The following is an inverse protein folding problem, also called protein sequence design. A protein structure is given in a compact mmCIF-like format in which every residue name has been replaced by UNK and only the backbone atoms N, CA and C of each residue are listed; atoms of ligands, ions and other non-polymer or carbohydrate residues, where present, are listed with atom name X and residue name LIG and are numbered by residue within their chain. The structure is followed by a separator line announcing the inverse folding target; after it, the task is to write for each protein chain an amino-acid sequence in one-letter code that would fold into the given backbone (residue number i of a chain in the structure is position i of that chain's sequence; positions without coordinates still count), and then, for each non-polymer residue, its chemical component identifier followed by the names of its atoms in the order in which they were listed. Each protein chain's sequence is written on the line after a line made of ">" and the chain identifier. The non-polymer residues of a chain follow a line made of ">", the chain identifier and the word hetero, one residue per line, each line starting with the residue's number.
data_IF_148740616628
#
_entry.id   IF_148740616628
#
_cell.length_a   1.000
_cell.length_b   1.000
_cell.length_c   1.000
_cell.angle_alpha   90.00
_cell.angle_beta   90.00
_cell.angle_gamma   90.00
#
_symmetry.space_group_name_H-M   'P 1'
#
loop_
_entity.id
_entity.type
_entity.pdbx_description
1 polymer ?
#
# COMPACT_ATOMS: atom_id res chain seq x y z
N UNK A 1 15.72 -12.11 5.33
CA UNK A 1 14.31 -10.89 5.45
C UNK A 1 12.81 -11.64 4.82
N UNK A 2 12.78 -13.01 4.47
CA UNK A 2 11.86 -14.09 3.95
C UNK A 2 11.61 -14.92 4.30
N UNK A 3 12.27 -14.66 5.65
CA UNK A 3 11.62 -16.09 6.69
C UNK A 3 10.49 -17.21 6.42
N UNK A 4 9.27 -15.94 6.58
CA UNK A 4 7.70 -16.53 6.77
C UNK A 4 7.43 -16.94 5.25
N UNK A 5 8.10 -16.78 4.56
CA UNK A 5 7.76 -16.99 2.64
C UNK A 5 8.73 -18.15 2.13
N UNK A 6 9.64 -18.65 3.45
CA UNK A 6 10.50 -19.78 3.33
C UNK A 6 10.20 -20.78 2.78
N UNK A 7 10.30 -22.05 1.78
CA UNK A 7 9.91 -22.97 0.82
C UNK A 7 8.59 -23.06 1.12
N UNK A 8 7.63 -22.13 0.73
CA UNK A 8 6.43 -21.43 0.38
C UNK A 8 6.30 -22.31 -1.45
N UNK A 9 5.54 -22.15 -1.61
CA UNK A 9 5.23 -22.58 -3.20
C UNK A 9 3.76 -22.32 -3.60
N UNK A 10 3.54 -21.92 -4.77
CA UNK A 10 2.46 -21.53 -5.06
C UNK A 10 2.01 -23.23 -5.81
N UNK A 11 0.73 -23.32 -5.51
CA UNK A 11 -0.14 -25.03 -6.36
C UNK A 11 1.05 -25.73 -6.16
N UNK A 12 2.19 -25.78 -5.45
CA UNK A 12 3.31 -26.59 -5.29
C UNK A 12 4.31 -26.90 -6.47
N UNK A 13 4.01 -25.81 -7.16
CA UNK A 13 4.87 -26.09 -8.13
C UNK A 13 6.33 -24.31 -8.42
N UNK A 14 5.84 -23.46 -8.23
CA UNK A 14 6.34 -22.31 -8.32
C UNK A 14 6.64 -21.69 -6.65
N UNK A 15 7.74 -21.94 -6.79
CA UNK A 15 8.39 -21.10 -5.61
C UNK A 15 8.44 -19.24 -5.62
N UNK A 16 8.46 -18.98 -4.29
CA UNK A 16 7.96 -17.34 -3.91
C UNK A 16 9.16 -16.42 -3.75
N UNK A 17 9.68 -15.96 -4.50
CA UNK A 17 10.87 -15.09 -4.56
C UNK A 17 9.71 -13.62 -3.52
N UNK A 18 10.98 -13.50 -2.72
CA UNK A 18 10.40 -12.31 -1.92
C UNK A 18 11.54 -10.90 -2.20
N UNK A 19 11.24 -9.81 -2.87
CA UNK A 19 11.72 -8.54 -2.53
C UNK A 19 11.29 -7.99 -1.25
N UNK A 20 11.92 -7.39 -0.83
CA UNK A 20 11.46 -5.96 0.89
C UNK A 20 12.07 -4.79 0.56
N UNK A 21 11.58 -3.95 0.55
CA UNK A 21 12.21 -2.86 0.88
C UNK A 21 10.89 -1.79 1.35
N UNK A 22 11.42 -0.39 1.63
CA UNK A 22 10.53 0.62 2.56
C UNK A 22 10.27 1.55 1.13
N UNK A 23 9.23 2.46 0.76
CA UNK A 23 8.50 3.15 -0.01
C UNK A 23 9.83 3.75 -0.82
N UNK A 24 10.52 4.54 -0.17
CA UNK A 24 11.82 5.44 -0.39
C UNK A 24 12.91 4.98 -1.17
N UNK A 25 13.10 3.78 -0.53
CA UNK A 25 14.02 2.87 -1.84
C UNK A 25 13.81 2.18 -3.21
N UNK A 26 12.27 2.81 -3.38
CA UNK A 26 11.46 2.49 -4.56
C UNK A 26 11.50 3.51 -5.75
N UNK A 27 11.79 3.39 -6.95
CA UNK A 27 11.19 4.32 -7.53
C UNK A 27 10.49 3.35 -8.87
N UNK A 28 9.61 3.37 -9.73
CA UNK A 28 9.43 2.46 -10.72
C UNK A 28 8.51 3.17 -12.31
N UNK A 29 8.86 2.29 -13.62
CA UNK A 29 8.19 3.01 -14.66
C UNK A 29 7.16 1.54 -14.72
N UNK A 30 5.68 2.28 -15.16
CA UNK A 30 4.81 1.67 -15.61
C UNK A 30 4.42 1.95 -16.94
N UNK A 31 4.14 0.64 -17.86
CA UNK A 31 3.78 0.43 -19.19
C UNK A 31 2.77 -0.37 -19.53
N UNK A 32 1.38 -0.21 -20.46
CA UNK A 32 0.17 -1.04 -20.47
C UNK A 32 0.71 -2.36 -20.73
N UNK A 33 1.14 -2.93 -21.29
CA UNK A 33 1.70 -4.09 -22.16
C UNK A 33 2.56 -4.71 -21.65
N UNK A 34 3.96 -4.15 -20.39
CA UNK A 34 4.91 -4.78 -19.57
C UNK A 34 4.93 -4.31 -18.73
N UNK A 35 3.70 -3.97 -17.98
CA UNK A 35 3.48 -4.33 -16.57
C UNK A 35 4.40 -2.73 -15.30
N UNK A 36 5.10 -2.97 -14.48
CA UNK A 36 5.62 -2.11 -13.15
C UNK A 36 6.74 -2.68 -13.63
N UNK A 37 7.59 -2.33 -13.44
CA UNK A 37 9.04 -2.26 -13.61
C UNK A 37 9.92 -1.72 -12.45
N UNK A 38 9.73 -2.23 -10.73
CA UNK A 38 10.78 -1.46 -9.93
C UNK A 38 11.66 -1.84 -10.22
N UNK A 39 12.24 -0.99 -9.79
CA UNK A 39 14.48 -0.07 -9.07
C UNK A 39 14.11 -0.09 -7.56
N UNK A 40 15.12 -0.79 -7.16
CA UNK A 40 14.76 -0.66 -5.98
C UNK A 40 16.61 -0.25 -5.32
N UNK A 41 16.66 0.74 -4.62
CA UNK A 41 18.40 1.02 -4.17
C UNK A 41 18.39 0.65 -2.97
N UNK A 42 19.82 -0.31 -3.11
CA UNK A 42 20.33 -0.67 -2.28
C UNK A 42 21.60 -0.65 -1.59
N UNK A 43 21.88 -0.32 -0.44
CA UNK A 43 23.29 0.26 0.09
C UNK A 43 23.78 -1.27 0.10
N UNK A 44 25.20 -1.60 -0.20
CA UNK A 44 26.41 -2.81 -0.09
C UNK A 44 27.47 -2.26 -0.05
N UNK A 45 28.09 -2.17 1.12
CA UNK A 45 29.21 -2.20 1.52
C UNK A 45 29.67 -0.34 1.42
N UNK A 46 28.36 0.31 1.72
CA UNK A 46 28.75 2.05 1.25
C UNK A 46 28.62 2.53 0.14
N UNK A 47 28.37 1.57 -0.91
CA UNK A 47 28.14 1.80 -2.21
C UNK A 47 26.48 1.48 -3.16
N UNK A 48 25.80 2.35 -2.94
CA UNK A 48 24.72 2.47 -3.46
C UNK A 48 24.71 1.85 -5.14
N UNK A 49 23.72 0.38 -5.00
CA UNK A 49 23.47 -0.47 -6.26
C UNK A 49 21.89 0.04 -6.52
N UNK A 50 21.50 -0.26 -7.45
CA UNK A 50 20.28 -0.71 -8.26
C UNK A 50 20.08 -1.68 -8.84
N UNK A 51 18.72 -2.41 -8.23
CA UNK A 51 18.19 -3.35 -8.97
C UNK A 51 16.67 -3.76 -9.16
N UNK A 52 16.76 -4.34 -10.30
CA UNK A 52 15.46 -3.91 -11.25
C UNK A 52 14.26 -5.03 -11.22
N UNK A 53 13.57 -5.12 -10.85
CA UNK A 53 12.53 -6.55 -10.60
C UNK A 53 11.15 -5.71 -11.29
N UNK A 54 10.16 -6.99 -12.02
CA UNK A 54 8.68 -7.17 -12.01
C UNK A 54 7.99 -8.21 -10.93
N UNK A 55 7.00 -7.44 -10.19
CA UNK A 55 6.65 -7.65 -8.97
C UNK A 55 5.43 -8.57 -9.75
N UNK A 56 5.15 -9.89 -9.60
CA UNK A 56 3.59 -10.17 -10.10
C UNK A 56 2.64 -10.37 -8.77
N UNK A 57 3.06 -9.79 -7.50
CA UNK A 57 2.17 -9.66 -6.25
C UNK A 57 2.72 -8.35 -5.63
N UNK A 58 2.14 -7.84 -4.52
CA UNK A 58 2.54 -6.57 -3.63
C UNK A 58 1.96 -7.14 -2.75
N UNK A 59 2.76 -6.94 -1.06
CA UNK A 59 2.08 -6.85 0.32
C UNK A 59 2.56 -5.64 0.92
N UNK A 60 1.64 -4.46 1.37
CA UNK A 60 2.05 -3.44 1.31
C UNK A 60 2.37 -3.64 2.81
N UNK A 61 2.66 -3.22 3.41
CA UNK A 61 2.60 -2.67 5.06
C UNK A 61 3.62 -1.70 5.83
N UNK A 62 3.39 -0.83 4.80
CA UNK A 62 3.89 0.22 5.54
C UNK A 62 2.62 1.59 4.48
N UNK A 63 2.60 2.47 5.67
CA UNK A 63 1.57 3.77 5.22
C UNK A 63 2.67 4.87 4.28
N UNK A 64 0.98 4.82 3.34
CA UNK A 64 2.01 5.66 2.05
C UNK A 64 1.88 7.03 2.49
N UNK A 65 1.45 7.69 3.56
CA UNK A 65 1.96 8.97 4.05
C UNK A 65 2.34 8.78 5.10
N UNK A 66 3.78 10.14 5.57
CA UNK A 66 4.57 9.97 7.00
C UNK A 66 4.92 11.59 6.89
N UNK A 67 4.78 11.92 8.12
CA UNK A 67 5.76 13.42 7.94
C UNK A 67 6.84 13.55 7.13
N UNK A 68 5.85 14.61 5.83
CA UNK A 68 7.12 14.86 4.73
C UNK A 68 6.87 14.19 3.57
N UNK A 69 6.40 12.84 3.94
CA UNK A 69 6.62 11.80 2.58
C UNK A 69 4.99 11.55 2.09
N UNK A 70 4.75 11.48 0.40
CA UNK A 70 4.18 11.14 0.16
C UNK A 70 4.28 10.18 -1.32
N UNK A 71 3.90 8.73 -0.86
CA UNK A 71 4.45 7.78 -2.04
C UNK A 71 3.02 7.37 -2.77
N UNK A 72 2.17 8.35 -2.72
CA UNK A 72 0.79 7.60 -3.45
C UNK A 72 1.38 7.73 -5.02
N UNK A 73 2.04 8.31 -5.63
CA UNK A 73 2.74 8.06 -6.79
C UNK A 73 3.22 7.00 -7.36
N UNK A 74 3.53 6.12 -6.29
CA UNK A 74 4.28 4.49 -6.60
C UNK A 74 2.99 3.63 -6.04
N UNK A 75 2.03 3.94 -5.74
CA UNK A 75 0.99 3.11 -5.54
C UNK A 75 -0.24 3.64 -7.07
N UNK A 76 0.05 4.52 -7.57
CA UNK A 76 -0.54 4.56 -8.95
C UNK A 76 0.19 3.92 -10.23
N UNK A 77 1.84 3.95 -9.98
CA UNK A 77 2.31 3.35 -10.85
C UNK A 77 1.94 1.72 -10.46
N UNK A 78 2.00 1.22 -9.48
CA UNK A 78 0.98 -0.18 -9.65
C UNK A 78 0.18 -0.56 -9.89
N UNK A 79 -0.56 0.45 -9.23
CA UNK A 79 -2.15 0.23 -10.46
C UNK A 79 -2.02 0.13 -12.04
N UNK A 80 -1.22 1.30 -12.10
CA UNK A 80 -1.24 1.26 -13.87
C UNK A 80 -0.55 -0.11 -14.58
N UNK A 81 0.13 -0.36 -13.33
CA UNK A 81 1.05 -1.77 -14.35
C UNK A 81 0.43 -2.67 -13.81
N UNK A 82 -0.78 -2.84 -13.43
CA UNK A 82 -1.25 -4.13 -13.20
C UNK A 82 -1.57 -5.17 -11.79
N UNK A 83 -0.16 -4.39 -11.24
CA UNK A 83 0.22 -5.29 -9.71
C UNK A 83 -1.08 -5.76 -8.94
N UNK A 84 -1.14 -6.77 -8.44
CA UNK A 84 -1.92 -7.18 -7.72
C UNK A 84 -1.31 -7.42 -6.13
N UNK A 85 -2.39 -6.67 -5.03
CA UNK A 85 -1.83 -6.25 -4.04
C UNK A 85 -3.02 -6.68 -2.53
N UNK A 86 -2.40 -7.27 -1.64
CA UNK A 86 -2.87 -6.59 -0.39
C UNK A 86 -2.23 -6.04 0.75
N UNK A 87 -3.18 -5.00 1.23
CA UNK A 87 -4.59 -5.26 0.38
C UNK A 87 -4.94 -4.45 -0.63
N UNK A 88 -5.98 -4.61 -1.38
CA UNK A 88 -6.26 -4.22 -2.66
C UNK A 88 -5.66 -2.43 -2.71
N UNK A 89 -5.19 -2.39 -4.13
CA UNK A 89 -4.43 -1.13 -4.39
C UNK A 89 -5.64 0.24 -4.17
N UNK A 90 -6.68 -0.59 -4.74
CA UNK A 90 -7.75 0.61 -4.15
C UNK A 90 -8.01 0.90 -2.88
N UNK A 91 -8.78 -0.01 -2.11
CA UNK A 91 -8.35 0.02 -0.38
C UNK A 91 -7.75 1.08 0.30
N UNK A 92 -6.05 0.90 -0.11
CA UNK A 92 -5.11 1.29 0.12
C UNK A 92 -5.05 2.93 -0.11
N UNK A 93 -5.63 3.20 -1.35
CA UNK A 93 -6.03 4.59 -2.22
C UNK A 93 -7.10 5.46 -1.52
N UNK A 94 -8.16 4.58 -1.08
CA UNK A 94 -9.20 5.13 -0.17
C UNK A 94 -8.92 5.42 1.14
N UNK A 95 -7.76 4.44 1.80
CA UNK A 95 -7.48 4.66 3.18
C UNK A 95 -6.31 5.88 3.57
N UNK A 96 -5.97 6.41 2.54
CA UNK A 96 -5.13 7.74 2.39
C UNK A 96 -5.59 9.07 3.79
N UNK A 97 -7.53 9.00 3.99
CA UNK A 97 -7.72 10.12 4.98
C UNK A 97 -8.61 9.47 5.71
N UNK A 98 -8.42 9.52 6.67
CA UNK A 98 -8.84 9.43 7.47
C UNK A 98 -10.58 9.44 7.80
N UNK A 99 -10.67 10.45 7.88
CA UNK A 99 -12.34 10.97 7.78
C UNK A 99 -12.77 10.36 6.67
N UNK A 100 -12.14 10.43 5.91
CA UNK A 100 -13.04 9.55 4.31
C UNK A 100 -13.25 8.17 4.77
N UNK A 101 -12.46 7.36 5.62
CA UNK A 101 -12.95 5.75 6.12
C UNK A 101 -13.42 6.46 7.17
N UNK A 102 -13.28 6.98 8.15
CA UNK A 102 -14.55 7.40 9.16
C UNK A 102 -16.22 7.39 8.75
N UNK A 103 -16.05 8.06 7.53
CA UNK A 103 -17.52 8.10 7.03
C UNK A 103 -17.94 7.19 6.58
N UNK A 104 -17.16 5.89 6.25
CA UNK A 104 -17.82 4.61 6.09
C UNK A 104 -18.12 4.06 7.33
N UNK A 105 -17.26 3.97 8.31
CA UNK A 105 -17.69 4.05 9.61
C UNK A 105 -19.41 4.79 10.31
N UNK A 106 -19.50 5.20 9.85
CA UNK A 106 -21.08 5.89 10.24
C UNK A 106 -21.79 5.47 9.21
N UNK A 107 -21.70 4.97 7.99
CA UNK A 107 -22.41 4.53 7.70
C UNK A 107 -23.01 3.26 7.99
N UNK A 108 -21.70 2.57 8.14
CA UNK A 108 -22.02 1.27 9.33
C UNK A 108 -22.69 1.46 10.64
N UNK A 109 -22.64 2.27 11.00
CA UNK A 109 -23.35 2.58 12.43
C UNK A 109 -24.90 2.96 11.97
N UNK A 110 -24.88 3.91 10.99
CA UNK A 110 -26.75 4.21 10.42
C UNK A 110 -27.34 3.03 10.31
N UNK A 111 -26.65 1.93 9.60
CA UNK A 111 -27.35 0.50 9.42
C UNK A 111 -28.03 0.07 10.54
N UNK A 112 -26.70 -0.42 11.29
CA UNK A 112 -26.73 -1.32 12.55
C UNK A 112 -27.32 -0.76 13.68
N UNK A 113 -27.25 0.39 14.13
CA UNK A 113 -27.64 1.17 14.83
C UNK A 113 -26.57 0.80 15.58
N UNK A 114 -27.17 2.16 16.60
CA UNK A 114 -25.61 2.24 17.80
C UNK A 114 -25.48 1.43 18.84
N UNK A 115 -26.73 0.22 19.10
CA UNK A 115 -25.96 -0.26 19.95
C UNK A 115 -25.19 -1.35 19.19
N UNK A 116 -25.44 -1.98 18.73
CA UNK A 116 -24.44 -3.19 17.35
C UNK A 116 -23.48 -2.41 16.91
N UNK A 117 -22.95 -0.43 16.74
CA UNK A 117 -22.33 -0.76 16.01
C UNK A 117 -21.86 0.51 16.99
N UNK A 118 -21.09 0.42 18.08
CA UNK A 118 -20.88 1.56 19.29
C UNK A 118 -19.63 2.66 18.62
N UNK A 119 -20.02 3.26 17.45
CA UNK A 119 -18.53 4.21 17.12
C UNK A 119 -18.97 5.64 17.86
N UNK A 120 -17.67 5.76 17.91
CA UNK A 120 -17.55 7.39 18.99
C UNK A 120 -18.17 8.66 18.29
N UNK A 121 -18.47 9.56 19.04
CA UNK A 121 -19.08 10.39 18.12
C UNK A 121 -17.50 11.19 18.03
N UNK A 122 -18.06 12.20 16.69
CA UNK A 122 -16.67 12.75 16.65
C UNK A 122 -16.96 13.86 15.43
N UNK A 123 -16.86 15.40 15.65
CA UNK A 123 -17.11 16.02 14.64
C UNK A 123 -16.17 16.57 13.35
N UNK A 124 -16.69 16.74 12.29
CA UNK A 124 -15.46 16.93 11.26
C UNK A 124 -15.26 18.16 10.69
N UNK A 125 -14.24 19.10 10.61
CA UNK A 125 -14.19 20.80 10.33
C UNK A 125 -13.35 20.71 8.97
N UNK A 126 -13.71 20.77 7.99
CA UNK A 126 -13.08 20.91 6.74
C UNK A 126 -11.74 21.91 7.16
N UNK A 127 -11.58 22.80 8.23
CA UNK A 127 -10.71 23.67 8.48
C UNK A 127 -10.94 24.26 9.60
N UNK A 128 -9.97 25.20 9.97
CA UNK A 128 -9.50 25.69 11.16
C UNK A 128 -10.88 26.78 11.51
N UNK A 129 -11.58 27.12 10.24
CA UNK A 129 -12.66 28.51 10.06
C UNK A 129 -13.79 27.94 10.67
N UNK A 130 -14.03 26.44 10.67
CA UNK A 130 -15.44 25.73 11.11
C UNK A 130 -15.18 25.12 12.79
N UNK A 131 -14.40 25.71 13.19
CA UNK A 131 -13.75 24.92 14.79
C UNK A 131 -14.02 26.55 15.60
#
# INVERSE_FOLDING_TARGET
>A
RSKYFRGKRLHGDYDIRVEQAEFKELSLIANAEGGATVSMAVFRNGTKVMRSFRPDFLLVRQNLRDAGEDNKNLLLGFKFGGVHSINTLHAIYNFQDKPWVFAHLLQLQRRLGKENFPLIEQTFYPNYREM
#
